data_IF_365062309806
#
_entry.id   IF_365062309806
#
_cell.length_a   1.000
_cell.length_b   1.000
_cell.length_c   1.000
_cell.angle_alpha   90.00
_cell.angle_beta   90.00
_cell.angle_gamma   90.00
#
_symmetry.space_group_name_H-M   'P 1'
#
loop_
_entity.id
_entity.type
_entity.pdbx_description
1 polymer ?
#
# COMPACT_ATOMS: atom_id res chain seq x y z
N UNK A 1 9.02 -1.47 11.02
CA UNK A 1 8.15 -0.19 10.03
C UNK A 1 8.11 1.02 10.65
N UNK A 2 8.48 2.36 9.58
CA UNK A 2 8.09 3.35 10.32
C UNK A 2 8.15 4.70 9.12
N UNK A 3 6.99 4.86 9.07
CA UNK A 3 5.47 6.21 8.65
C UNK A 3 6.29 7.10 8.86
N UNK A 4 7.04 7.57 9.59
CA UNK A 4 7.59 9.12 10.07
C UNK A 4 8.89 8.96 9.63
N UNK A 5 9.76 8.21 9.10
CA UNK A 5 10.88 8.13 8.70
C UNK A 5 10.76 7.62 6.48
N UNK A 6 9.92 8.62 5.75
CA UNK A 6 10.13 8.50 4.62
C UNK A 6 11.60 8.50 3.80
N UNK A 7 11.40 7.34 2.86
CA UNK A 7 12.69 7.46 1.89
C UNK A 7 12.41 7.38 0.80
N UNK A 8 11.22 8.04 0.07
CA UNK A 8 10.52 8.45 -0.74
C UNK A 8 9.64 9.80 -1.25
N UNK A 9 9.75 10.31 -2.49
CA UNK A 9 9.17 11.63 -2.44
C UNK A 9 7.29 11.28 -2.15
N UNK A 10 6.49 10.08 -2.64
CA UNK A 10 5.25 10.11 -2.31
C UNK A 10 5.48 9.61 -1.14
N UNK A 11 5.78 8.95 0.02
CA UNK A 11 5.67 8.36 1.34
C UNK A 11 6.43 10.54 2.13
N UNK A 12 7.09 10.93 1.24
CA UNK A 12 7.12 12.40 2.09
C UNK A 12 6.31 12.89 2.17
N UNK A 13 5.38 12.89 1.25
CA UNK A 13 4.14 14.21 0.74
C UNK A 13 2.89 13.83 1.50
N UNK A 14 3.04 12.17 1.45
CA UNK A 14 1.96 11.44 2.47
C UNK A 14 1.93 11.77 4.13
N UNK A 15 3.42 12.03 4.54
CA UNK A 15 3.86 12.35 5.76
C UNK A 15 3.17 13.47 5.83
N UNK A 16 3.59 14.43 5.02
CA UNK A 16 2.63 16.06 5.94
C UNK A 16 1.06 15.82 5.31
N UNK A 17 0.62 15.35 4.90
CA UNK A 17 -1.02 15.06 4.83
C UNK A 17 -1.25 14.36 5.69
N UNK A 18 -0.75 13.59 6.44
CA UNK A 18 -0.65 13.11 7.58
C UNK A 18 -1.12 14.03 8.86
N UNK A 19 -0.04 14.45 8.65
CA UNK A 19 0.73 15.46 10.20
C UNK A 19 -0.18 17.16 10.16
N UNK A 20 -0.57 17.40 8.70
CA UNK A 20 -1.41 18.67 8.32
C UNK A 20 -2.76 18.08 9.15
N UNK A 21 -3.40 16.57 8.32
CA UNK A 21 -4.69 16.13 9.09
C UNK A 21 -5.04 16.11 10.27
N UNK A 22 -3.74 15.32 11.32
CA UNK A 22 -3.73 15.13 13.11
C UNK A 22 -3.80 16.75 13.23
N UNK A 23 -3.16 17.76 12.69
CA UNK A 23 -2.78 19.16 13.36
C UNK A 23 -4.39 19.97 13.09
N UNK A 24 -5.03 19.72 12.58
CA UNK A 24 -6.20 20.06 11.93
C UNK A 24 -7.35 19.41 12.96
N UNK A 25 -7.11 18.09 13.03
CA UNK A 25 -8.67 17.60 13.91
C UNK A 25 -8.34 17.48 15.18
N UNK A 26 -6.75 17.47 16.15
CA UNK A 26 -6.22 17.80 17.06
C UNK A 26 -6.93 19.25 17.63
N UNK A 27 -6.86 20.65 16.77
CA UNK A 27 -7.38 22.09 16.86
C UNK A 27 -8.98 21.86 17.38
N UNK A 28 -9.31 21.19 17.15
CA UNK A 28 -10.71 20.93 17.63
C UNK A 28 -11.04 19.98 18.62
N UNK A 29 -10.50 18.31 18.63
CA UNK A 29 -10.34 17.43 19.55
C UNK A 29 -10.28 18.39 20.98
N UNK A 30 -8.95 19.07 21.08
CA UNK A 30 -8.53 19.31 22.36
C UNK A 30 -9.37 20.44 23.04
N UNK A 31 -9.32 21.43 22.24
CA UNK A 31 -10.78 22.66 22.91
C UNK A 31 -11.86 21.61 23.17
N UNK A 32 -12.44 20.56 22.53
CA UNK A 32 -13.79 20.08 23.01
C UNK A 32 -13.54 18.81 24.18
N UNK A 33 -12.45 18.51 24.02
CA UNK A 33 -12.35 17.60 25.68
C UNK A 33 -11.84 18.66 26.68
N UNK A 34 -11.71 20.21 26.60
CA UNK A 34 -10.84 20.61 27.97
C UNK A 34 -12.18 21.15 28.07
N UNK A 35 -12.92 21.71 27.07
CA UNK A 35 -14.66 22.41 27.54
C UNK A 35 -15.21 21.03 28.08
N UNK A 36 -15.42 19.68 27.52
CA UNK A 36 -16.05 18.87 28.03
C UNK A 36 -15.54 18.76 29.94
N UNK A 37 -14.30 18.77 30.07
CA UNK A 37 -13.80 18.85 31.38
C UNK A 37 -14.10 19.86 32.29
N UNK A 38 -14.56 21.26 31.66
CA UNK A 38 -14.23 22.50 32.66
C UNK A 38 -15.84 22.69 32.53
N UNK A 39 -16.58 22.20 31.75
CA UNK A 39 -18.55 21.92 32.04
C UNK A 39 -18.43 21.11 33.29
N UNK A 40 -18.20 19.97 33.34
CA UNK A 40 -18.37 19.11 34.36
C UNK A 40 -17.93 19.39 35.63
N UNK A 41 -16.80 20.06 35.64
CA UNK A 41 -16.16 20.90 36.62
C UNK A 41 -17.23 22.59 37.03
N UNK A 42 -17.61 22.51 36.56
CA UNK A 42 -18.28 24.42 36.98
C UNK A 42 -19.86 23.96 37.14
N UNK A 43 -20.44 23.13 36.17
CA UNK A 43 -21.53 22.77 36.77
C UNK A 43 -21.88 21.59 37.80
N UNK A 44 -21.27 21.09 38.46
CA UNK A 44 -20.83 19.99 39.46
C UNK A 44 -21.71 20.69 40.14
N UNK A 45 -22.52 19.77 41.01
CA UNK A 45 -23.56 19.86 42.29
C UNK A 45 -22.85 20.67 43.39
N UNK A 46 -22.11 20.53 43.74
CA UNK A 46 -21.09 21.85 45.08
C UNK A 46 -20.85 22.81 44.51
N UNK A 47 -21.09 23.66 43.18
CA UNK A 47 -20.86 24.74 42.82
C UNK A 47 -21.62 25.84 43.08
N UNK A 48 -21.74 26.62 44.18
CA UNK A 48 -22.82 27.65 44.44
C UNK A 48 -23.08 28.92 43.33
N UNK A 49 -22.12 29.06 42.41
CA UNK A 49 -21.91 30.00 41.56
C UNK A 49 -22.29 29.51 40.32
N UNK A 50 -22.68 28.21 39.97
CA UNK A 50 -23.52 27.87 38.63
C UNK A 50 -25.07 27.83 39.08
N UNK A 51 -25.24 28.95 37.30
CA UNK A 51 -27.10 28.78 37.39
C UNK A 51 -27.97 27.93 36.91
N UNK A 52 -28.32 27.38 37.61
CA UNK A 52 -29.26 26.02 37.31
C UNK A 52 -30.70 26.57 36.44
N UNK A 53 -30.25 26.54 34.95
CA UNK A 53 -31.49 27.25 34.07
C UNK A 53 -32.25 25.59 33.27
N UNK A 54 -33.13 24.89 34.19
CA UNK A 54 -33.37 23.99 33.76
C UNK A 54 -34.69 24.17 32.31
N UNK A 55 -34.87 25.11 31.77
CA UNK A 55 -35.26 24.98 30.52
C UNK A 55 -34.94 25.90 29.62
N UNK A 56 -33.64 25.59 29.85
CA UNK A 56 -32.33 25.94 28.78
C UNK A 56 -32.40 24.85 27.78
N UNK A 57 -33.55 25.35 26.54
CA UNK A 57 -33.68 24.46 25.41
C UNK A 57 -32.66 24.92 24.04
N UNK A 58 -32.98 25.91 23.60
CA UNK A 58 -32.65 26.29 22.88
C UNK A 58 -31.20 27.74 22.43
N UNK A 59 -30.33 27.90 22.30
CA UNK A 59 -29.66 28.93 22.13
C UNK A 59 -28.60 29.12 20.68
N UNK A 60 -29.42 30.07 19.85
CA UNK A 60 -29.52 29.96 17.98
C UNK A 60 -27.50 30.48 18.09
N UNK A 61 -27.27 31.67 18.59
CA UNK A 61 -25.77 31.53 18.72
C UNK A 61 -24.97 30.60 19.44
N UNK A 62 -25.32 29.76 20.48
CA UNK A 62 -24.51 28.56 20.58
C UNK A 62 -24.66 27.36 19.09
N UNK A 63 -25.79 27.31 19.14
CA UNK A 63 -25.63 26.64 17.65
C UNK A 63 -25.16 26.98 16.50
N UNK A 64 -25.20 28.32 16.11
CA UNK A 64 -24.20 28.75 15.13
C UNK A 64 -22.73 28.34 15.30
N UNK A 65 -22.34 28.70 16.28
CA UNK A 65 -20.99 27.82 16.76
C UNK A 65 -20.57 26.64 16.29
N UNK A 66 -21.61 25.84 17.10
CA UNK A 66 -21.03 24.29 17.52
C UNK A 66 -22.02 23.64 16.34
N UNK A 67 -22.24 24.21 14.85
CA UNK A 67 -22.58 23.59 13.62
C UNK A 67 -21.52 24.30 12.64
N UNK A 68 -21.06 25.37 12.46
CA UNK A 68 -20.00 26.07 11.97
C UNK A 68 -18.64 25.53 12.08
N UNK A 69 -18.06 24.90 13.25
CA UNK A 69 -17.02 24.51 12.84
C UNK A 69 -16.29 23.41 13.00
N UNK A 70 -17.70 22.21 13.23
CA UNK A 70 -17.21 20.78 12.41
C UNK A 70 -17.55 20.86 10.78
N UNK A 71 -18.98 21.73 10.13
CA UNK A 71 -18.95 21.85 8.78
C UNK A 71 -17.70 22.66 8.35
N UNK A 72 -17.07 23.57 8.69
CA UNK A 72 -15.67 24.24 7.96
C UNK A 72 -14.79 23.76 8.41
N UNK A 73 -14.50 22.43 9.36
CA UNK A 73 -13.41 21.49 9.06
C UNK A 73 -13.95 20.40 8.39
N UNK A 74 -14.83 19.90 8.07
CA UNK A 74 -14.78 18.68 7.11
C UNK A 74 -14.75 19.77 5.64
N UNK A 75 -15.17 20.33 5.46
CA UNK A 75 -14.85 21.27 4.01
C UNK A 75 -13.48 21.01 4.17
N UNK A 76 -12.28 21.85 5.00
CA UNK A 76 -11.20 21.92 5.12
C UNK A 76 -10.37 20.59 4.79
N UNK A 77 -10.85 19.72 5.87
CA UNK A 77 -10.06 18.51 5.69
C UNK A 77 -10.02 17.43 4.22
N UNK A 78 -11.82 17.86 4.01
CA UNK A 78 -12.15 17.04 2.34
C UNK A 78 -11.10 17.65 1.42
N UNK A 79 -10.92 19.15 1.34
CA UNK A 79 -10.09 20.19 0.44
C UNK A 79 -8.66 19.55 0.73
N UNK A 80 -7.88 19.39 1.62
CA UNK A 80 -6.84 18.62 1.81
C UNK A 80 -6.66 17.07 1.45
N UNK A 81 -7.51 16.33 1.86
CA UNK A 81 -7.92 15.08 0.97
C UNK A 81 -7.99 14.86 -0.49
N UNK A 82 -9.02 15.51 -0.63
CA UNK A 82 -8.99 15.93 -2.50
C UNK A 82 -8.34 16.36 -3.36
N UNK A 83 -7.45 17.04 -2.67
CA UNK A 83 -5.79 17.90 -3.22
C UNK A 83 -4.78 16.79 -3.40
N UNK A 84 -4.52 15.89 -2.22
CA UNK A 84 -3.79 14.66 -1.63
C UNK A 84 -3.81 13.97 -2.50
N UNK A 85 -4.94 13.42 -2.65
CA UNK A 85 -5.50 12.01 -3.81
C UNK A 85 -5.52 12.45 -5.11
N UNK A 86 -5.49 13.53 -5.71
CA UNK A 86 -4.97 14.19 -7.11
C UNK A 86 -3.79 14.30 -6.89
N UNK A 87 -2.44 14.92 -6.24
CA UNK A 87 -1.50 15.16 -6.32
C UNK A 87 -0.74 13.70 -6.45
N UNK A 88 -1.03 12.72 -5.41
CA UNK A 88 -0.52 10.93 -4.92
C UNK A 88 -0.97 9.98 -6.18
N UNK A 89 -1.68 10.56 -6.97
CA UNK A 89 -2.47 9.52 -7.79
C UNK A 89 -1.01 8.26 -7.93
N UNK A 90 -1.81 7.03 -7.26
CA UNK A 90 -0.59 5.79 -7.69
C UNK A 90 -0.18 5.68 -9.10
N UNK A 91 -0.59 6.10 -10.18
CA UNK A 91 -0.67 6.27 -11.74
C UNK A 91 0.41 6.96 -11.90
N UNK A 92 0.32 8.20 -11.52
CA UNK A 92 1.37 9.13 -11.50
C UNK A 92 2.50 9.09 -11.46
N UNK A 93 3.51 9.56 -12.85
CA UNK A 93 4.87 9.41 -12.57
C UNK A 93 5.43 10.43 -11.55
N UNK A 94 6.85 9.20 -11.25
CA UNK A 94 7.30 10.23 -10.26
C UNK A 94 8.28 10.52 -10.96
N UNK A 95 8.75 12.29 -10.41
CA UNK A 95 10.40 12.67 -11.11
C UNK A 95 11.69 11.92 -10.40
N UNK A 96 12.64 11.75 -11.58
CA UNK A 96 13.59 10.57 -10.84
C UNK A 96 14.71 11.13 -11.40
N UNK A 97 15.89 10.76 -11.25
CA UNK A 97 17.04 11.47 -12.21
C UNK A 97 17.80 10.43 -12.78
N UNK A 98 17.34 8.74 -12.78
CA UNK A 98 17.76 7.48 -13.47
C UNK A 98 16.51 7.39 -14.41
N UNK A 99 17.15 6.27 -15.52
CA UNK A 99 16.07 5.70 -16.22
C UNK A 99 14.79 4.77 -15.42
N UNK A 100 13.63 5.28 -15.50
CA UNK A 100 12.96 4.23 -15.07
C UNK A 100 12.90 2.89 -15.30
N UNK A 101 12.67 2.20 -13.88
CA UNK A 101 13.00 0.79 -13.86
C UNK A 101 11.48 0.07 -13.86
N UNK A 102 11.14 -0.55 -14.96
CA UNK A 102 9.70 -1.40 -14.74
C UNK A 102 9.67 -3.09 -14.45
N UNK A 103 8.58 -3.09 -12.94
CA UNK A 103 8.58 -4.38 -12.07
C UNK A 103 7.08 -4.58 -12.87
N UNK A 104 7.14 -6.00 -13.16
CA UNK A 104 5.91 -6.49 -12.94
C UNK A 104 6.00 -7.56 -11.42
N UNK A 105 4.64 -7.32 -10.74
CA UNK A 105 4.20 -8.03 -9.69
C UNK A 105 3.40 -9.13 -9.65
N UNK A 106 3.57 -10.14 -9.46
CA UNK A 106 1.69 -10.91 -8.98
C UNK A 106 2.35 -11.45 -7.55
N UNK A 107 1.06 -11.07 -7.17
CA UNK A 107 0.68 -11.50 -5.74
C UNK A 107 0.52 -12.97 -6.04
N UNK A 108 0.89 -14.09 -5.33
CA UNK A 108 0.60 -15.48 -4.90
C UNK A 108 0.11 -15.56 -3.70
N UNK A 109 -0.30 -17.29 -3.49
CA UNK A 109 -0.82 -17.18 -2.17
C UNK A 109 0.19 -17.40 -1.30
N UNK A 110 0.21 -16.18 -0.15
CA UNK A 110 1.41 -15.54 0.68
C UNK A 110 2.53 -15.94 -0.14
N UNK A 111 3.36 -15.33 -1.12
CA UNK A 111 4.16 -14.73 -1.93
C UNK A 111 4.33 -13.96 -2.74
N UNK A 112 5.41 -13.18 -2.76
CA UNK A 112 5.51 -11.84 -4.14
C UNK A 112 6.32 -12.62 -5.13
N UNK A 113 5.95 -12.42 -6.61
CA UNK A 113 6.60 -13.10 -7.28
C UNK A 113 6.86 -11.07 -8.40
N UNK A 114 8.48 -11.00 -8.30
CA UNK A 114 8.72 -9.41 -9.04
C UNK A 114 9.10 -10.00 -10.39
N UNK A 115 9.02 -9.51 -11.62
CA UNK A 115 9.74 -9.51 -12.99
C UNK A 115 10.01 -8.69 -13.59
N UNK A 116 11.36 -8.39 -13.72
CA UNK A 116 11.79 -7.50 -14.13
C UNK A 116 12.29 -7.63 -16.29
N UNK A 117 11.00 -6.75 -16.60
CA UNK A 117 10.76 -7.38 -18.20
C UNK A 117 12.29 -7.08 -19.07
N UNK A 118 12.61 -5.74 -18.91
CA UNK A 118 14.46 -4.80 -19.55
C UNK A 118 14.97 -5.78 -19.08
N UNK A 119 15.27 -6.14 -18.15
CA UNK A 119 16.12 -6.71 -17.33
C UNK A 119 16.24 -8.30 -17.99
N UNK A 120 14.75 -9.09 -18.06
CA UNK A 120 14.64 -10.29 -18.01
C UNK A 120 14.75 -11.52 -17.17
N UNK A 121 15.07 -10.60 -15.98
CA UNK A 121 14.96 -11.73 -15.04
C UNK A 121 13.93 -11.32 -13.66
N UNK A 122 13.68 -12.09 -12.92
CA UNK A 122 12.94 -12.56 -11.68
C UNK A 122 13.11 -12.98 -10.59
N UNK A 123 12.70 -12.48 -9.43
CA UNK A 123 12.47 -12.86 -8.12
C UNK A 123 11.32 -13.47 -6.93
N UNK A 124 11.25 -13.87 -5.94
CA UNK A 124 10.15 -14.32 -5.19
C UNK A 124 10.61 -13.80 -4.03
N UNK A 125 9.86 -13.05 -3.24
CA UNK A 125 10.04 -12.63 -1.93
C UNK A 125 11.33 -11.70 -1.53
N UNK A 126 11.32 -11.14 -3.05
CA UNK A 126 12.97 -10.24 -2.51
C UNK A 126 12.85 -9.27 -3.52
N UNK A 127 13.43 -7.96 -3.60
CA UNK A 127 13.35 -6.85 -4.88
C UNK A 127 14.25 -6.18 -4.58
N UNK A 128 14.89 -5.81 -5.65
CA UNK A 128 16.06 -4.75 -5.71
C UNK A 128 16.00 -3.99 -6.54
N UNK A 129 16.10 -2.39 -6.13
CA UNK A 129 15.94 -1.31 -6.91
C UNK A 129 17.07 -0.13 -7.16
N UNK A 130 17.48 0.41 -7.90
CA UNK A 130 18.11 1.68 -8.17
C UNK A 130 17.72 2.59 -7.11
N UNK A 131 18.65 3.42 -6.67
CA UNK A 131 18.51 4.45 -5.80
C UNK A 131 17.85 5.14 -6.81
N UNK A 132 17.17 6.73 -6.17
CA UNK A 132 17.01 7.82 -7.78
C UNK A 132 16.25 7.86 -9.07
N UNK A 133 16.23 5.92 -8.98
CA UNK A 133 15.54 5.81 -10.43
C UNK A 133 13.95 5.75 -10.30
N UNK A 134 12.70 6.52 -11.09
CA UNK A 134 11.11 5.88 -10.89
C UNK A 134 11.69 4.47 -11.06
N UNK A 135 10.31 4.04 -10.15
CA UNK A 135 10.50 2.72 -10.15
C UNK A 135 8.51 2.43 -10.35
N UNK A 136 8.33 1.88 -11.81
CA UNK A 136 6.88 1.15 -12.50
C UNK A 136 6.51 0.25 -12.08
N UNK A 137 5.52 0.03 -10.93
CA UNK A 137 4.83 -1.02 -10.53
C UNK A 137 3.99 -1.08 -11.41
N UNK A 138 3.39 -2.43 -12.27
CA UNK A 138 2.59 -3.53 -12.98
C UNK A 138 1.90 -4.36 -12.17
N UNK A 139 0.67 -4.63 -11.52
CA UNK A 139 0.51 -5.42 -10.60
C UNK A 139 -1.05 -6.32 -10.64
N UNK A 140 -0.76 -7.04 -10.85
CA UNK A 140 -1.47 -8.57 -10.96
C UNK A 140 -1.67 -9.53 -9.53
N UNK A 141 -2.65 -10.54 -9.56
CA UNK A 141 -2.93 -11.26 -8.86
C UNK A 141 -3.56 -12.27 -9.28
N UNK A 142 -2.29 -13.80 -8.83
CA UNK A 142 -2.70 -14.78 -9.30
C UNK A 142 -4.17 -15.57 -8.79
N UNK A 143 -4.78 -15.22 -7.71
CA UNK A 143 -5.91 -15.69 -7.22
C UNK A 143 -6.76 -14.45 -6.10
N UNK A 144 -6.49 -14.59 -5.08
CA UNK A 144 -7.20 -13.56 -4.12
C UNK A 144 -6.53 -12.06 -4.08
N UNK A 145 -7.43 -11.19 -3.52
CA UNK A 145 -6.38 -9.99 -3.52
C UNK A 145 -5.27 -9.43 -2.23
N UNK A 146 -4.59 -8.84 -2.79
CA UNK A 146 -3.53 -8.71 -1.98
C UNK A 146 -3.55 -6.76 -2.31
N UNK A 147 -2.85 -6.56 -1.08
CA UNK A 147 -2.60 -5.01 -1.33
C UNK A 147 -0.76 -4.79 -0.97
N UNK A 148 -0.54 -4.56 -2.57
CA UNK A 148 1.15 -3.89 -2.66
C UNK A 148 1.57 -2.76 -1.34
N UNK A 149 2.50 -2.78 -0.19
CA UNK A 149 2.70 -2.22 0.24
C UNK A 149 3.93 -1.98 0.39
N UNK A 150 4.49 -0.51 0.37
CA UNK A 150 6.28 -0.41 0.69
C UNK A 150 6.24 0.77 2.11
N UNK A 151 5.83 0.65 3.05
CA UNK A 151 5.48 2.42 3.85
C UNK A 151 6.54 3.45 4.07
N UNK A 152 7.97 3.09 3.87
CA UNK A 152 8.35 4.32 3.38
C UNK A 152 8.77 4.61 1.98
N UNK A 153 8.38 3.85 1.09
CA UNK A 153 8.17 4.76 -0.29
C UNK A 153 6.79 5.12 -0.86
N UNK A 154 5.72 5.17 0.09
CA UNK A 154 4.90 5.79 -0.26
C UNK A 154 3.41 5.07 -0.46
N UNK A 155 2.35 5.17 -1.28
CA UNK A 155 1.01 4.42 -0.31
C UNK A 155 0.94 3.27 -1.05
N UNK A 156 -0.22 2.70 -0.92
CA UNK A 156 -0.43 1.53 -1.28
C UNK A 156 -1.31 0.59 -2.40
N UNK A 157 -1.48 0.10 -2.84
CA UNK A 157 -2.28 -0.43 -4.54
C UNK A 157 -2.87 -1.75 -3.94
N UNK A 158 -4.11 -2.14 -4.60
CA UNK A 158 -4.42 -3.40 -4.72
C UNK A 158 -4.01 -3.96 -5.78
N UNK A 159 -3.86 -5.55 -5.61
CA UNK A 159 -3.53 -6.23 -7.18
C UNK A 159 -5.04 -7.30 -7.21
N UNK A 160 -5.31 -7.54 -7.91
CA UNK A 160 -7.09 -8.43 -8.37
C UNK A 160 -6.34 -8.86 -9.57
N UNK A 161 -7.16 -10.65 -9.52
CA UNK A 161 -6.90 -11.18 -10.87
C UNK A 161 -7.81 -10.70 -12.10
N UNK A 162 -7.20 -11.11 -13.07
CA UNK A 162 -8.05 -10.45 -14.31
C UNK A 162 -7.21 -9.13 -14.51
N UNK A 163 -6.73 -8.27 -13.92
CA UNK A 163 -6.94 -7.00 -14.02
C UNK A 163 -5.19 -6.37 -13.73
N UNK A 164 -4.99 -5.42 -14.09
CA UNK A 164 -3.89 -4.52 -13.77
C UNK A 164 -3.91 -3.25 -13.10
N UNK A 165 -3.03 -2.81 -12.01
CA UNK A 165 -2.85 -1.73 -11.49
C UNK A 165 -1.51 -0.98 -11.54
N UNK A 166 -1.48 0.01 -11.55
CA UNK A 166 -0.09 0.70 -11.41
C UNK A 166 0.30 1.40 -10.49
N UNK A 167 1.30 1.42 -10.04
CA UNK A 167 1.95 2.27 -8.59
C UNK A 167 3.68 2.46 -9.17
N UNK A 168 3.79 4.07 -8.98
CA UNK A 168 4.91 4.65 -9.38
C UNK A 168 5.18 4.99 -7.91
N UNK A 169 6.77 4.24 -7.74
CA UNK A 169 7.58 4.82 -5.96
C UNK A 169 9.07 5.26 -6.73
N UNK A 170 9.96 5.71 -6.02
CA UNK A 170 11.13 6.07 -5.90
C UNK A 170 11.64 5.94 -4.29
N UNK A 171 13.03 5.37 -4.46
CA UNK A 171 13.85 5.23 -3.23
C UNK A 171 15.24 6.14 -3.08
N UNK A 172 14.90 7.31 -2.27
CA UNK A 172 15.80 8.44 -1.95
C UNK A 172 17.22 7.92 -1.90
N UNK A 173 17.23 7.05 -0.80
CA UNK A 173 18.62 6.58 -0.14
C UNK A 173 18.84 5.01 -0.52
N UNK A 174 19.93 4.69 -0.06
CA UNK A 174 19.88 2.97 -0.19
C UNK A 174 19.95 2.46 1.23
N UNK A 175 19.76 1.14 0.86
CA UNK A 175 19.07 0.92 2.08
C UNK A 175 18.37 -0.65 2.29
N UNK A 176 18.17 -1.09 2.97
CA UNK A 176 17.00 -2.36 3.43
C UNK A 176 15.63 -1.61 3.88
N UNK A 177 14.59 -1.51 3.13
CA UNK A 177 13.68 -1.60 3.77
C UNK A 177 12.74 -2.71 3.34
N UNK A 178 11.00 -2.42 4.28
CA UNK A 178 10.48 -3.21 4.43
C UNK A 178 8.87 -3.24 3.36
N UNK A 179 8.42 -4.57 2.80
CA UNK A 179 7.48 -4.59 1.95
C UNK A 179 6.51 -5.62 2.52
N UNK A 180 5.16 -5.59 2.37
CA UNK A 180 4.18 -6.14 2.87
C UNK A 180 2.91 -6.31 2.03
N UNK A 181 2.14 -7.18 2.44
CA UNK A 181 0.68 -6.92 1.89
C UNK A 181 -0.06 -6.32 2.85
N UNK A 182 -0.92 -5.37 2.83
CA UNK A 182 -1.47 -4.91 4.15
C UNK A 182 -3.01 -5.27 4.03
N UNK A 183 -3.39 -6.32 3.31
CA UNK A 183 -4.57 -6.83 3.27
C UNK A 183 -4.91 -8.57 3.34
N UNK A 184 -5.68 -8.49 4.56
CA UNK A 184 -5.79 -10.68 4.57
C UNK A 184 -6.25 -11.44 3.67
N UNK A 185 -5.25 -12.13 3.50
CA UNK A 185 -5.38 -13.06 1.90
C UNK A 185 -5.67 -14.29 2.69
N UNK A 186 -6.16 -14.73 3.65
CA UNK A 186 -5.84 -16.04 4.44
C UNK A 186 -4.80 -16.41 5.32
N UNK A 187 -4.42 -17.80 5.75
CA UNK A 187 -3.46 -18.60 6.44
C UNK A 187 -2.59 -17.82 6.62
N UNK A 188 -1.55 -17.72 5.43
CA UNK A 188 -0.25 -17.61 5.70
C UNK A 188 0.10 -16.08 5.65
N UNK A 189 -0.88 -15.12 5.52
CA UNK A 189 -1.25 -13.73 5.06
C UNK A 189 -0.12 -12.74 6.05
N UNK A 190 -0.04 -13.30 7.27
CA UNK A 190 1.12 -13.01 8.28
C UNK A 190 2.82 -12.53 7.71
N UNK A 191 3.40 -14.08 6.69
CA UNK A 191 4.18 -14.49 5.84
C UNK A 191 4.46 -13.45 4.79
N UNK A 192 3.59 -12.55 4.38
CA UNK A 192 3.68 -12.54 2.91
C UNK A 192 4.33 -11.05 2.98
N UNK A 193 5.43 -10.87 3.60
CA UNK A 193 6.46 -10.00 3.61
C UNK A 193 7.24 -9.91 2.79
N UNK A 194 8.35 -9.07 2.17
CA UNK A 194 9.59 -9.28 1.54
C UNK A 194 10.33 -8.26 2.22
N UNK A 195 12.18 -7.99 2.30
CA UNK A 195 13.03 -6.93 1.73
C UNK A 195 12.99 -6.59 0.47
N UNK A 196 13.03 -5.14 0.59
CA UNK A 196 13.00 -3.97 -0.63
C UNK A 196 14.56 -3.63 -0.51
N UNK A 197 15.34 -3.77 -1.48
CA UNK A 197 16.64 -3.51 -1.32
C UNK A 197 16.88 -2.20 -2.17
N UNK A 198 17.34 -0.89 -1.88
CA UNK A 198 17.71 -0.05 -2.61
C UNK A 198 19.17 0.14 -2.64
N UNK A 199 20.02 -0.05 -4.17
CA UNK A 199 21.29 0.38 -3.89
C UNK A 199 21.57 1.38 -5.23
N UNK A 200 22.66 1.94 -4.85
CA UNK A 200 23.39 2.50 -6.08
C UNK A 200 23.18 1.65 -7.68
N UNK A 201 22.84 2.55 -8.62
CA UNK A 201 22.67 2.12 -10.16
C UNK A 201 24.16 0.97 -10.34
N UNK A 202 25.05 1.31 -10.08
CA UNK A 202 26.49 0.54 -10.83
C UNK A 202 26.03 -0.96 -9.80
N UNK A 203 25.99 -1.22 -8.72
CA UNK A 203 25.19 -2.17 -7.90
C UNK A 203 24.12 -2.84 -8.21
N UNK A 204 23.01 -1.55 -9.12
CA UNK A 204 22.20 -2.65 -9.27
C UNK A 204 22.26 -3.61 -10.48
N UNK A 205 23.32 -3.08 -11.53
CA UNK A 205 23.74 -3.20 -12.83
C UNK A 205 24.60 -4.66 -12.59
N UNK A 206 25.08 -4.68 -11.35
CA UNK A 206 26.03 -5.58 -11.05
C UNK A 206 25.22 -6.88 -10.62
N UNK A 207 24.38 -6.49 -9.83
CA UNK A 207 23.55 -7.71 -8.96
C UNK A 207 22.87 -8.13 -10.11
N UNK A 208 22.10 -7.46 -11.29
CA UNK A 208 21.95 -8.11 -12.46
C UNK A 208 22.29 -8.87 -13.34
N UNK A 209 23.07 -8.87 -13.09
CA UNK A 209 24.50 -9.53 -14.19
C UNK A 209 25.41 -10.38 -13.57
N UNK A 210 25.13 -11.07 -12.18
CA UNK A 210 24.92 -12.02 -11.26
C UNK A 210 23.63 -12.89 -11.44
N UNK A 211 22.94 -12.37 -11.21
CA UNK A 211 21.30 -13.07 -11.22
C UNK A 211 21.29 -13.46 -12.72
N UNK A 212 21.58 -12.86 -13.26
CA UNK A 212 21.85 -13.75 -14.95
C UNK A 212 22.77 -14.73 -14.82
N UNK A 213 23.42 -15.09 -14.42
CA UNK A 213 24.84 -15.97 -14.30
C UNK A 213 24.23 -17.68 -13.73
N UNK A 214 23.13 -17.54 -12.87
CA UNK A 214 22.94 -18.67 -11.80
C UNK A 214 21.42 -18.58 -11.68
N UNK A 215 20.53 -19.82 -11.32
CA UNK A 215 19.51 -19.84 -11.24
C UNK A 215 18.66 -20.77 -12.16
N UNK A 216 17.35 -20.99 -11.88
CA UNK A 216 16.54 -21.50 -13.09
C UNK A 216 15.55 -20.88 -14.05
N UNK A 217 15.29 -20.64 -14.94
CA UNK A 217 14.21 -20.29 -15.48
C UNK A 217 13.14 -19.65 -14.93
N UNK A 218 12.38 -18.39 -14.97
CA UNK A 218 10.80 -18.75 -15.11
C UNK A 218 9.52 -18.66 -16.33
N UNK A 219 9.51 -20.23 -16.47
CA UNK A 219 8.87 -20.11 -17.54
C UNK A 219 7.11 -20.98 -17.02
N UNK A 220 6.52 -21.30 -18.38
CA UNK A 220 4.70 -21.24 -17.80
C UNK A 220 4.81 -22.26 -16.27
N UNK A 221 5.66 -23.58 -16.84
CA UNK A 221 5.72 -24.81 -16.24
C UNK A 221 6.22 -24.19 -14.68
N UNK A 222 7.29 -23.75 -14.56
CA UNK A 222 7.80 -22.93 -13.05
C UNK A 222 6.73 -22.34 -12.41
N UNK A 223 6.34 -21.43 -13.32
CA UNK A 223 5.38 -20.56 -12.84
C UNK A 223 3.89 -21.10 -11.81
N UNK A 224 3.49 -22.55 -12.83
CA UNK A 224 2.90 -23.55 -12.22
C UNK A 224 3.04 -23.86 -11.24
N UNK A 225 3.97 -24.34 -10.97
CA UNK A 225 4.97 -24.53 -9.66
C UNK A 225 4.98 -24.04 -8.15
N UNK A 226 5.30 -22.17 -9.20
CA UNK A 226 5.57 -21.42 -7.95
C UNK A 226 4.14 -21.13 -7.79
N UNK A 227 2.77 -21.04 -8.43
CA UNK A 227 1.68 -20.61 -7.58
C UNK A 227 0.82 -21.52 -6.87
N UNK A 228 1.64 -23.16 -6.48
CA UNK A 228 1.03 -23.65 -5.49
C UNK A 228 0.98 -22.76 -3.98
N UNK A 229 -0.03 -23.41 -3.26
CA UNK A 229 0.23 -22.96 -2.15
C UNK A 229 1.38 -22.81 -1.24
N UNK A 230 2.20 -22.36 -0.74
CA UNK A 230 3.60 -22.29 0.21
C UNK A 230 3.81 -21.70 1.49
N UNK A 231 3.75 -21.63 2.47
CA UNK A 231 3.92 -20.32 3.57
C UNK A 231 5.55 -20.46 4.00
N UNK A 232 6.18 -19.23 3.88
CA UNK A 232 7.24 -18.87 4.17
C UNK A 232 8.23 -19.17 3.35
N UNK A 233 7.75 -18.67 2.25
CA UNK A 233 8.98 -19.04 1.20
C UNK A 233 10.12 -18.51 1.28
N UNK A 234 11.26 -19.45 1.03
CA UNK A 234 12.53 -18.12 1.04
C UNK A 234 12.64 -17.34 -0.53
N UNK A 235 13.55 -16.42 -0.30
CA UNK A 235 14.00 -15.57 -1.48
C UNK A 235 14.59 -16.85 -2.52
N UNK A 236 13.59 -16.65 -4.09
CA UNK A 236 14.39 -17.26 -5.06
C UNK A 236 14.74 -15.91 -6.09
N UNK A 237 16.19 -16.06 -6.90
CA UNK A 237 16.76 -15.73 -7.94
C UNK A 237 16.27 -16.40 -9.59
N UNK A 238 15.56 -15.79 -10.02
CA UNK A 238 15.25 -16.24 -11.64
C UNK A 238 16.27 -16.08 -12.26
N UNK A 239 17.62 -16.78 -13.42
CA UNK A 239 17.81 -16.01 -14.17
C UNK A 239 17.51 -15.60 -15.25
N UNK A 240 16.29 -16.17 -15.69
CA UNK A 240 15.61 -15.02 -17.41
C UNK A 240 14.05 -15.88 -16.88
N UNK A 241 13.30 -14.84 -16.73
CA UNK A 241 11.60 -14.86 -17.29
C UNK A 241 11.44 -14.93 -18.74
N UNK A 242 10.51 -15.95 -18.70
CA UNK A 242 9.34 -15.64 -20.00
C UNK A 242 8.64 -14.09 -20.20
N UNK A 243 9.18 -13.28 -21.27
CA UNK A 243 8.54 -11.88 -21.47
C UNK A 243 7.14 -11.72 -21.76
N UNK A 244 6.40 -13.12 -21.71
CA UNK A 244 5.45 -13.01 -21.84
C UNK A 244 3.67 -13.56 -20.85
N UNK A 245 5.19 -13.63 -19.78
CA UNK A 245 4.71 -14.40 -18.47
C UNK A 245 3.11 -13.82 -18.10
N UNK A 246 3.78 -12.57 -17.56
CA UNK A 246 2.88 -11.28 -17.15
C UNK A 246 1.39 -11.23 -17.50
N UNK A 247 1.32 -11.35 -19.03
CA UNK A 247 0.55 -10.80 -19.90
C UNK A 247 -0.39 -12.32 -19.75
N UNK A 248 0.48 -13.29 -19.95
CA UNK A 248 -0.46 -14.67 -19.68
C UNK A 248 -1.41 -14.83 -18.25
N UNK A 249 -0.53 -14.81 -16.97
CA UNK A 249 -0.89 -14.38 -15.82
C UNK A 249 -2.30 -13.42 -16.05
N UNK A 250 -2.37 -11.96 -16.27
CA UNK A 250 -3.43 -10.74 -16.18
C UNK A 250 -4.62 -11.58 -17.23
N UNK A 251 -4.38 -12.28 -18.56
CA UNK A 251 -5.45 -12.51 -19.34
C UNK A 251 -5.91 -14.03 -18.89
N UNK A 252 -5.72 -14.78 -17.76
CA UNK A 252 -6.11 -15.81 -17.03
C UNK A 252 -5.65 -17.36 -18.40
N UNK A 253 -4.78 -16.68 -19.40
CA UNK A 253 -4.21 -17.98 -19.98
C UNK A 253 -3.48 -19.24 -19.22
N UNK A 254 -3.32 -18.49 -17.83
CA UNK A 254 -2.68 -19.58 -17.59
C UNK A 254 -3.42 -19.80 -15.66
N UNK A 255 -3.89 -20.72 -14.93
CA UNK A 255 -5.01 -21.27 -14.27
C UNK A 255 -4.21 -20.08 -12.83
N UNK A 256 -5.57 -19.74 -12.73
CA UNK A 256 -5.65 -18.95 -11.60
C UNK A 256 -5.19 -19.67 -10.21
N UNK A 257 -4.02 -19.01 -9.49
CA UNK A 257 -3.38 -20.06 -7.93
C UNK A 257 -5.17 -20.22 -7.23
N UNK A 258 -4.58 -21.60 -6.61
CA UNK A 258 -5.87 -21.98 -5.32
C UNK A 258 -6.88 -21.19 -4.45
N UNK A 259 -5.81 -20.30 -4.00
CA UNK A 259 -6.62 -19.40 -3.07
C UNK A 259 -6.70 -20.04 -1.92
N UNK A 260 -6.83 -19.00 -0.84
CA UNK A 260 -7.43 -19.86 0.63
C UNK A 260 -8.45 -21.09 0.49
N UNK A 261 -8.40 -21.98 1.21
CA UNK A 261 -9.11 -22.75 1.12
C UNK A 261 -10.35 -22.83 2.43
N UNK A 262 -9.94 -21.64 3.48
CA UNK A 262 -10.85 -21.28 4.43
C UNK A 262 -12.02 -19.84 3.89
N UNK A 263 -13.32 -20.47 4.41
CA UNK A 263 -14.17 -19.24 3.90
C UNK A 263 -14.75 -19.06 2.42
N UNK A 264 -14.33 -20.06 1.25
CA UNK A 264 -15.24 -20.51 -0.43
C UNK A 264 -16.51 -21.22 0.56
N UNK A 265 -17.65 -20.48 -0.44
CA UNK A 265 -18.76 -21.01 0.66
C UNK A 265 -19.11 -22.09 -0.42
N UNK A 266 -18.10 -22.57 -1.53
CA UNK A 266 -18.43 -23.94 -2.20
C UNK A 266 -17.06 -24.14 -3.21
N UNK A 267 -16.64 -25.58 -3.45
CA UNK A 267 -15.91 -25.76 -4.68
C UNK A 267 -16.16 -25.10 -5.68
N UNK A 268 -17.20 -24.93 -5.80
CA UNK A 268 -18.34 -24.94 -7.33
C UNK A 268 -18.39 -22.97 -8.07
N UNK A 269 -17.64 -22.14 -6.64
CA UNK A 269 -17.50 -20.99 -7.71
C UNK A 269 -15.92 -20.62 -7.81
N UNK A 270 -15.87 -21.05 -9.19
CA UNK A 270 -14.86 -20.56 -9.73
C UNK A 270 -15.06 -19.37 -10.36
N UNK A 271 -13.95 -18.39 -10.22
CA UNK A 271 -13.52 -17.37 -10.95
C UNK A 271 -13.87 -16.85 -12.03
N UNK A 272 -13.93 -17.96 -13.13
CA UNK A 272 -14.30 -18.44 -14.27
C UNK A 272 -15.94 -17.92 -14.57
N UNK A 273 -16.24 -16.37 -14.63
CA UNK A 273 -17.76 -15.77 -15.21
C UNK A 273 -18.03 -17.10 -15.91
N UNK A 274 -18.66 -17.32 -16.35
CA UNK A 274 -19.87 -17.98 -17.65
C UNK A 274 -19.95 -17.14 -18.35
N UNK A 275 -19.33 -16.63 -19.10
CA UNK A 275 -19.77 -16.27 -20.74
C UNK A 275 -19.85 -16.68 -21.94
#
# INVERSE_FOLDING_TARGET
MNIFDPQGPVAAADKVILIDSIAIMLAIVVPTIVAIFAFAYWFRASNPRAQYLPDFAHSGRIELVVWSIPALTIILLGGVAWIGSHQLDPAAPVAGTGSPVRIQVVSLDWKWLFIYPDQRIATVNTITVPVGAPIQFELTSSSVLNAFFIPQFGSMIYTMNGMTTQLNLQADAPGTFFGESSHYSGDGFSDMHFPVRAVPEDQFTAWVADTRKTGPTLDAAAYGQLSEQNRSMQAITYRAADPGLFTQIVTQKLPPGPGPSTGRPSLAVSPRSEN
#
